data_IF_426355943808
#
_entry.id   IF_426355943808
#
_cell.length_a   1.000
_cell.length_b   1.000
_cell.length_c   1.000
_cell.angle_alpha   90.00
_cell.angle_beta   90.00
_cell.angle_gamma   90.00
#
_symmetry.space_group_name_H-M   'P 1'
#
loop_
_entity.id
_entity.type
_entity.pdbx_description
1 polymer ?
#
# COMPACT_ATOMS: atom_id res chain seq x y z
N UNK A 1 -45.58 -38.46 9.27
CA UNK A 1 -45.49 -37.81 7.88
C UNK A 1 -44.55 -36.72 8.15
N UNK A 2 -42.91 -37.38 7.72
CA UNK A 2 -41.84 -36.46 8.01
C UNK A 2 -41.54 -35.98 6.75
N UNK A 3 -41.81 -34.41 6.29
CA UNK A 3 -41.72 -33.75 5.47
C UNK A 3 -39.97 -33.35 6.01
N UNK A 4 -39.05 -33.15 5.46
CA UNK A 4 -37.72 -32.77 5.16
C UNK A 4 -36.00 -33.20 5.01
N UNK A 5 -35.89 -33.72 3.84
CA UNK A 5 -34.55 -34.02 3.77
C UNK A 5 -34.45 -34.15 2.40
N UNK A 6 -32.90 -33.14 1.78
CA UNK A 6 -32.17 -32.55 0.88
C UNK A 6 -32.80 -30.82 0.11
N UNK A 7 -31.96 -30.01 0.88
CA UNK A 7 -31.56 -29.15 0.16
C UNK A 7 -29.75 -29.23 0.22
N UNK A 8 -29.69 -29.49 -1.44
CA UNK A 8 -28.28 -29.72 -2.34
C UNK A 8 -27.83 -27.90 -1.58
N UNK A 9 -26.97 -27.54 -1.57
CA UNK A 9 -25.93 -26.03 -1.25
C UNK A 9 -25.64 -26.13 -2.55
N UNK A 10 -26.95 -25.80 -4.12
CA UNK A 10 -26.51 -25.56 -5.10
C UNK A 10 -25.76 -24.45 -4.66
N UNK A 11 -24.57 -24.39 -5.84
CA UNK A 11 -23.90 -22.69 -5.94
C UNK A 11 -24.54 -22.01 -7.08
N UNK A 12 -25.08 -20.80 -6.56
CA UNK A 12 -26.28 -19.87 -7.43
C UNK A 12 -25.64 -20.13 -8.84
N UNK A 13 -26.28 -20.59 -9.42
CA UNK A 13 -26.38 -20.50 -11.20
C UNK A 13 -26.54 -19.08 -11.59
N UNK A 14 -26.63 -17.97 -10.99
CA UNK A 14 -26.34 -16.57 -11.32
C UNK A 14 -25.39 -15.90 -10.79
N UNK A 15 -24.18 -16.74 -11.22
CA UNK A 15 -22.95 -15.43 -10.57
C UNK A 15 -23.12 -14.14 -11.82
N UNK A 16 -23.75 -13.09 -11.19
CA UNK A 16 -23.65 -11.67 -12.11
C UNK A 16 -21.94 -11.64 -12.02
N UNK A 17 -21.85 -11.50 -13.31
CA UNK A 17 -20.44 -10.55 -13.73
C UNK A 17 -19.99 -9.53 -12.49
N UNK A 18 -19.28 -9.26 -11.88
CA UNK A 18 -18.83 -8.36 -11.40
C UNK A 18 -17.88 -7.46 -12.42
N UNK A 19 -18.45 -6.88 -13.44
CA UNK A 19 -17.73 -6.41 -14.61
C UNK A 19 -16.46 -5.92 -14.18
N UNK A 20 -15.48 -6.81 -15.37
CA UNK A 20 -14.37 -5.80 -14.85
C UNK A 20 -14.09 -4.04 -15.37
N UNK A 21 -14.09 -3.83 -14.31
CA UNK A 21 -14.19 -2.41 -14.92
C UNK A 21 -15.49 -1.36 -14.28
N UNK A 22 -16.24 -1.70 -13.06
CA UNK A 22 -16.68 -1.11 -11.77
C UNK A 22 -15.55 0.07 -11.58
N UNK A 23 -15.90 1.48 -12.11
CA UNK A 23 -14.76 2.55 -11.69
C UNK A 23 -14.47 2.68 -9.99
N UNK A 24 -14.26 1.55 -8.93
CA UNK A 24 -14.18 2.10 -7.74
C UNK A 24 -12.64 3.04 -7.87
N UNK A 25 -13.17 3.85 -7.13
CA UNK A 25 -12.50 5.50 -6.72
C UNK A 25 -11.41 4.52 -5.26
N UNK A 26 -10.30 5.45 -5.71
CA UNK A 26 -9.13 4.50 -4.98
C UNK A 26 -7.88 5.12 -5.67
N UNK A 27 -6.62 4.28 -4.77
CA UNK A 27 -5.26 4.12 -4.77
C UNK A 27 -5.14 3.60 -6.36
N UNK A 28 -4.43 4.19 -7.04
CA UNK A 28 -3.86 3.72 -8.84
C UNK A 28 -2.01 3.66 -8.43
N UNK A 29 -1.80 2.45 -9.33
CA UNK A 29 -0.06 2.33 -9.79
C UNK A 29 0.34 3.45 -9.60
N UNK A 30 -0.43 4.89 -10.50
CA UNK A 30 0.19 5.89 -11.11
C UNK A 30 -0.56 6.76 -10.85
N UNK A 31 0.43 8.35 -10.64
CA UNK A 31 0.00 9.41 -9.96
C UNK A 31 0.57 10.69 -10.67
N UNK A 32 -0.69 11.05 -11.94
CA UNK A 32 -0.54 12.06 -12.25
C UNK A 32 -0.76 13.57 -11.61
N UNK A 33 -0.64 14.72 -12.34
CA UNK A 33 -0.76 16.31 -11.68
C UNK A 33 -2.38 16.03 -11.70
N UNK A 34 -2.90 16.13 -10.90
CA UNK A 34 -4.47 16.20 -11.10
C UNK A 34 -5.35 14.74 -10.56
N UNK A 35 -4.36 13.65 -10.52
CA UNK A 35 -5.51 12.63 -9.87
C UNK A 35 -6.21 12.45 -9.00
N UNK A 36 -5.19 12.80 -7.66
CA UNK A 36 -5.92 12.93 -6.67
C UNK A 36 -7.37 13.81 -6.42
N UNK A 37 -7.89 14.67 -7.20
CA UNK A 37 -8.70 15.07 -6.77
C UNK A 37 -9.94 14.12 -6.82
N UNK A 38 -10.33 13.18 -7.63
CA UNK A 38 -11.12 12.17 -7.50
C UNK A 38 -11.52 11.28 -6.23
N UNK A 39 -10.42 11.03 -5.89
CA UNK A 39 -10.07 11.02 -4.67
C UNK A 39 -10.20 11.04 -3.24
N UNK A 40 -9.72 12.34 -3.26
CA UNK A 40 -10.05 12.92 -2.11
C UNK A 40 -11.62 13.69 -2.18
N UNK A 41 -12.27 13.84 -2.92
CA UNK A 41 -14.10 13.86 -3.12
C UNK A 41 -14.59 12.13 -2.78
N UNK A 42 -14.61 11.25 -2.83
CA UNK A 42 -14.63 10.19 -2.40
C UNK A 42 -15.31 9.69 -0.78
N UNK A 43 -16.20 10.05 -0.43
CA UNK A 43 -16.22 9.20 0.93
C UNK A 43 -16.63 7.41 1.27
N UNK A 44 -15.74 7.24 -0.08
CA UNK A 44 -16.04 5.31 0.19
C UNK A 44 -15.42 4.94 0.99
N UNK A 45 -15.78 4.05 1.80
CA UNK A 45 -14.84 2.89 2.64
C UNK A 45 -13.75 2.28 1.98
N UNK A 46 -12.72 2.97 2.36
CA UNK A 46 -11.33 2.29 2.24
C UNK A 46 -11.10 0.88 3.01
N UNK A 47 -10.82 0.57 4.23
CA UNK A 47 -10.84 -0.37 5.06
C UNK A 47 -11.56 0.21 6.46
N UNK A 48 -11.48 -1.13 6.99
CA UNK A 48 -11.73 -0.81 8.87
C UNK A 48 -10.46 -1.67 9.70
N UNK A 49 -10.45 -1.04 10.47
CA UNK A 49 -9.32 -1.66 12.06
C UNK A 49 -9.70 -1.93 13.02
N UNK A 50 -9.88 -2.81 13.95
CA UNK A 50 -9.23 -3.12 14.84
C UNK A 50 -8.18 -3.48 15.52
N UNK A 51 -7.91 -2.63 16.78
CA UNK A 51 -7.19 -2.50 17.56
C UNK A 51 -6.80 -3.80 18.59
N UNK A 52 -5.99 -4.62 18.84
CA UNK A 52 -5.60 -5.21 20.02
C UNK A 52 -6.39 -4.82 20.92
N UNK A 53 -5.02 -3.50 21.51
CA UNK A 53 -5.29 -2.69 22.65
C UNK A 53 -5.37 -0.92 22.19
N UNK A 54 -5.29 -0.03 22.76
CA UNK A 54 -5.36 1.26 22.69
C UNK A 54 -5.03 1.45 21.22
N UNK A 55 -5.85 2.70 20.27
CA UNK A 55 -5.23 2.97 19.29
C UNK A 55 -4.09 3.81 19.88
N UNK A 56 -2.79 4.24 18.85
CA UNK A 56 -1.73 4.73 19.11
C UNK A 56 -2.31 5.88 18.36
N UNK A 57 -2.18 6.92 18.82
CA UNK A 57 -2.11 8.63 18.79
C UNK A 57 -1.91 8.67 16.90
N UNK A 58 -3.09 9.56 16.61
CA UNK A 58 -3.39 10.01 15.41
C UNK A 58 -2.81 10.26 14.37
N UNK A 59 -0.81 10.83 15.08
CA UNK A 59 -0.60 11.19 14.12
C UNK A 59 0.61 10.02 13.45
N UNK A 60 0.54 8.76 14.19
CA UNK A 60 0.93 7.82 14.46
C UNK A 60 0.27 6.81 13.14
N UNK A 61 -0.86 7.18 13.06
CA UNK A 61 -2.17 6.36 12.12
C UNK A 61 -1.45 6.68 10.63
N UNK A 62 -0.12 6.51 10.02
CA UNK A 62 0.21 6.93 8.91
C UNK A 62 -0.02 5.33 8.18
N UNK A 63 -1.13 5.40 7.25
CA UNK A 63 -1.72 4.24 6.57
C UNK A 63 -0.60 3.90 5.15
N UNK A 64 0.68 3.00 5.26
CA UNK A 64 1.16 2.92 3.98
C UNK A 64 0.80 1.99 3.06
N UNK A 65 1.08 1.95 1.51
CA UNK A 65 0.64 0.76 0.99
C UNK A 65 1.19 0.70 -0.55
N UNK A 66 1.63 1.60 -1.02
CA UNK A 66 2.90 1.15 -2.30
C UNK A 66 3.69 2.80 -2.66
N UNK A 67 4.63 2.45 -2.59
CA UNK A 67 5.86 3.99 -3.30
C UNK A 67 5.53 4.26 -4.95
N UNK A 68 5.68 5.27 -4.76
CA UNK A 68 5.41 5.61 -6.57
C UNK A 68 7.16 5.79 -7.00
N UNK A 69 8.26 5.68 -6.75
CA UNK A 69 9.54 5.76 -6.87
C UNK A 69 9.87 5.99 -7.94
N UNK A 70 9.50 5.71 -9.25
CA UNK A 70 9.40 6.08 -10.37
C UNK A 70 9.16 7.37 -11.08
N UNK A 71 9.89 8.26 -11.99
CA UNK A 71 8.93 9.49 -12.39
C UNK A 71 9.45 9.16 -13.65
N UNK A 72 7.99 8.93 -14.57
CA UNK A 72 7.28 9.38 -15.85
C UNK A 72 6.58 10.43 -16.23
N UNK A 73 6.12 10.50 -17.52
CA UNK A 73 6.27 11.89 -18.46
C UNK A 73 4.96 12.62 -17.99
N UNK A 74 5.60 13.15 -16.50
CA UNK A 74 3.91 14.40 -16.02
C UNK A 74 3.32 13.71 -14.81
N UNK A 75 4.16 12.47 -14.27
CA UNK A 75 3.91 11.90 -13.06
C UNK A 75 4.65 10.98 -12.58
N UNK A 76 4.45 10.44 -11.48
CA UNK A 76 4.80 8.95 -10.52
C UNK A 76 4.41 7.82 -11.03
N UNK A 77 5.35 6.77 -10.85
CA UNK A 77 4.58 5.30 -10.95
C UNK A 77 5.08 4.38 -9.81
N UNK A 78 4.64 3.14 -9.81
CA UNK A 78 5.44 2.02 -9.13
C UNK A 78 6.60 1.62 -9.94
N UNK A 79 7.54 2.05 -9.71
CA UNK A 79 8.99 1.36 -10.18
C UNK A 79 9.50 0.11 -9.25
N UNK A 80 10.56 -0.51 -9.81
CA UNK A 80 10.77 -1.69 -9.47
C UNK A 80 12.69 -1.27 -8.60
N UNK A 81 12.19 -1.01 -7.59
CA UNK A 81 13.84 -0.52 -6.58
C UNK A 81 14.65 -2.28 -6.37
N UNK A 82 15.89 -1.90 -6.19
CA UNK A 82 16.16 -2.89 -5.27
C UNK A 82 16.02 -3.82 -3.79
N UNK A 83 15.81 -4.88 -3.85
CA UNK A 83 15.26 -5.11 -2.67
C UNK A 83 16.27 -4.14 -0.80
N UNK A 84 15.77 -3.35 -0.32
CA UNK A 84 16.83 -2.93 0.49
C UNK A 84 17.51 -4.23 1.50
N UNK A 85 18.75 -3.27 1.55
CA UNK A 85 19.63 -4.43 1.99
C UNK A 85 19.80 -3.27 3.82
N UNK A 86 19.65 -2.64 4.33
CA UNK A 86 19.56 -2.01 5.25
C UNK A 86 18.81 -2.94 5.86
N UNK A 87 19.16 -3.27 7.46
CA UNK A 87 18.48 -3.65 8.94
C UNK A 87 17.04 -3.16 9.36
N UNK A 88 16.44 -3.61 9.24
CA UNK A 88 15.41 -2.83 9.73
C UNK A 88 15.16 -2.90 11.49
N UNK A 89 15.56 -1.32 11.58
CA UNK A 89 15.11 -0.60 13.00
C UNK A 89 14.55 -1.77 14.38
N UNK A 90 15.22 -1.72 15.43
CA UNK A 90 14.17 -2.00 16.73
C UNK A 90 12.91 -0.91 16.59
N UNK A 91 12.19 -1.49 16.63
CA UNK A 91 10.92 -0.45 16.77
C UNK A 91 10.50 -0.32 17.96
N UNK A 92 10.07 1.43 18.29
CA UNK A 92 9.68 1.93 19.46
C UNK A 92 8.54 1.25 20.51
N UNK A 93 7.37 0.93 19.45
CA UNK A 93 6.38 0.31 19.92
C UNK A 93 5.87 -0.52 18.51
N UNK A 94 5.04 -1.68 19.65
CA UNK A 94 4.84 -3.14 18.61
C UNK A 94 3.30 -2.74 18.66
N UNK A 95 2.69 -2.90 17.22
CA UNK A 95 1.04 -3.16 17.86
C UNK A 95 0.34 -3.95 16.76
N UNK A 96 -0.79 -4.60 17.19
CA UNK A 96 -1.13 -5.87 16.97
C UNK A 96 -2.70 -5.48 16.30
N UNK A 97 -3.06 -5.14 15.11
CA UNK A 97 -4.28 -5.03 14.84
C UNK A 97 -5.08 -6.17 13.67
N UNK A 98 -6.49 -5.80 13.56
CA UNK A 98 -7.01 -6.71 12.50
C UNK A 98 -7.59 -5.51 11.59
N UNK A 99 -7.07 -5.68 10.12
CA UNK A 99 -7.95 -4.84 9.31
C UNK A 99 -8.89 -5.78 8.03
N UNK A 100 -10.16 -4.71 7.93
CA UNK A 100 -10.80 -5.37 6.77
C UNK A 100 -10.74 -4.61 5.52
N UNK A 101 -9.99 -4.98 4.57
CA UNK A 101 -9.98 -4.28 3.34
C UNK A 101 -11.03 -4.35 2.60
N UNK A 102 -11.97 -3.53 1.61
CA UNK A 102 -12.71 -2.81 0.67
C UNK A 102 -12.02 -3.53 -0.47
N UNK A 103 -12.61 -4.03 -1.36
CA UNK A 103 -12.11 -4.11 -2.82
C UNK A 103 -11.21 -2.82 -3.44
N UNK A 104 -10.40 -3.24 -4.16
CA UNK A 104 -9.21 -2.76 -4.36
C UNK A 104 -8.65 -2.37 -5.68
N UNK A 105 -7.95 -1.66 -6.70
CA UNK A 105 -7.65 -1.98 -7.71
C UNK A 105 -6.36 -1.85 -7.83
N UNK A 106 -5.38 -1.66 -6.72
CA UNK A 106 -4.21 -1.96 -6.63
C UNK A 106 -3.98 -3.40 -5.55
N UNK A 107 -2.83 -4.15 -5.63
CA UNK A 107 -2.87 -5.40 -4.68
C UNK A 107 -1.97 -4.47 -3.27
N UNK A 108 -2.20 -3.59 -3.18
CA UNK A 108 -1.38 -3.29 -1.98
C UNK A 108 -2.62 -3.04 -0.54
N UNK A 109 -1.79 -3.95 0.26
CA UNK A 109 -3.13 -3.36 1.52
C UNK A 109 -2.43 -2.33 2.39
N UNK A 110 -3.30 -1.43 2.93
CA UNK A 110 -3.21 -0.57 3.77
C UNK A 110 -2.32 -0.93 5.24
N UNK A 111 -1.27 -0.29 5.46
CA UNK A 111 -0.58 -1.32 6.74
C UNK A 111 0.34 -0.34 7.58
N UNK A 112 0.11 -0.22 8.96
CA UNK A 112 0.71 0.55 9.71
C UNK A 112 2.46 0.61 9.30
N UNK A 113 3.23 1.69 9.27
CA UNK A 113 4.82 1.85 9.44
C UNK A 113 5.29 0.70 8.74
N UNK A 114 5.73 -0.31 9.88
CA UNK A 114 6.63 -1.75 9.02
C UNK A 114 5.92 -2.89 9.74
N UNK A 115 5.14 -3.61 8.84
CA UNK A 115 4.91 -4.72 9.17
C UNK A 115 5.96 -6.41 9.91
N UNK A 116 6.17 -6.56 11.28
CA UNK A 116 7.05 -7.51 11.69
C UNK A 116 6.13 -8.59 10.87
N UNK A 117 4.82 -8.83 11.00
CA UNK A 117 3.88 -10.17 10.52
C UNK A 117 2.62 -9.83 9.36
N UNK A 118 2.53 -10.56 8.82
CA UNK A 118 0.39 -10.44 8.61
C UNK A 118 0.70 -12.16 8.03
N UNK A 119 -0.55 -12.17 8.80
CA UNK A 119 -1.90 -13.14 8.43
C UNK A 119 -3.02 -13.35 7.19
N UNK A 120 -3.40 -13.86 6.50
CA UNK A 120 -4.65 -13.36 5.33
C UNK A 120 -4.40 -14.27 4.76
N UNK A 121 -5.33 -13.96 3.46
CA UNK A 121 -5.39 -14.90 2.49
C UNK A 121 -4.40 -14.24 1.03
N UNK A 122 -3.64 -15.01 0.91
CA UNK A 122 -2.80 -15.15 -0.72
C UNK A 122 -1.78 -13.65 -0.46
N UNK A 123 -1.38 -13.39 0.85
CA UNK A 123 -0.44 -12.30 0.81
C UNK A 123 0.54 -12.28 1.43
N UNK A 124 1.48 -11.70 0.85
CA UNK A 124 3.04 -11.79 1.26
C UNK A 124 3.61 -9.91 1.46
N UNK A 125 4.49 -10.19 2.00
CA UNK A 125 5.72 -8.74 1.90
C UNK A 125 6.32 -8.74 0.79
N UNK A 126 6.08 -7.34 0.05
CA UNK A 126 6.84 -6.41 -1.38
C UNK A 126 8.64 -6.58 -0.83
N UNK A 127 9.32 -6.77 -1.53
CA UNK A 127 10.82 -6.04 -1.54
C UNK A 127 10.99 -5.34 -0.60
N UNK A 128 10.03 -3.93 -0.50
CA UNK A 128 10.04 -2.89 0.23
C UNK A 128 9.41 -3.11 1.57
N UNK A 129 9.08 -4.25 1.96
CA UNK A 129 8.22 -4.38 3.20
C UNK A 129 6.61 -4.03 3.19
N UNK A 130 5.85 -3.54 2.31
CA UNK A 130 4.35 -3.59 2.11
C UNK A 130 3.83 -4.93 1.71
N UNK A 131 2.71 -4.53 2.35
CA UNK A 131 1.82 -5.50 2.09
C UNK A 131 1.34 -6.03 0.59
N UNK A 132 1.21 -6.70 0.33
CA UNK A 132 0.39 -7.72 -1.22
C UNK A 132 -0.02 -8.61 -1.28
N UNK A 133 -1.60 -8.40 -2.05
CA UNK A 133 -1.98 -9.53 -2.36
C UNK A 133 -1.53 -10.22 -3.51
N UNK A 134 -1.75 -11.80 -4.03
CA UNK A 134 -1.36 -12.13 -5.53
C UNK A 134 -2.23 -11.62 -6.13
N UNK A 135 -3.57 -11.04 -6.28
CA UNK A 135 -4.03 -10.66 -6.65
C UNK A 135 -5.17 -9.61 -6.59
N UNK A 136 -5.83 -8.74 -7.41
CA UNK A 136 -6.26 -7.03 -6.90
C UNK A 136 -7.55 -7.71 -5.86
N UNK A 137 -8.15 -7.39 -4.81
CA UNK A 137 -9.25 -7.77 -4.08
C UNK A 137 -10.74 -7.22 -4.19
N UNK A 138 -11.57 -8.37 -4.76
CA UNK A 138 -12.67 -7.93 -5.57
C UNK A 138 -14.13 -8.21 -4.49
N UNK A 139 -13.14 -8.86 -3.20
CA UNK A 139 -14.40 -8.79 -2.14
C UNK A 139 -13.36 -8.31 -0.78
N UNK A 140 -14.44 -8.15 0.30
CA UNK A 140 -13.77 -7.27 1.50
C UNK A 140 -12.95 -9.11 1.93
N UNK A 141 -11.67 -8.17 2.32
CA UNK A 141 -10.80 -9.30 2.85
C UNK A 141 -10.39 -8.96 4.61
N UNK A 142 -9.89 -9.51 5.42
CA UNK A 142 -9.51 -9.66 6.57
C UNK A 142 -8.27 -9.85 6.57
N UNK A 143 -7.46 -9.65 7.58
CA UNK A 143 -6.07 -9.22 7.71
C UNK A 143 -5.46 -9.52 9.45
N UNK A 144 -4.50 -10.26 9.94
CA UNK A 144 -4.25 -9.92 11.33
C UNK A 144 -2.56 -9.72 10.79
N UNK A 145 -2.07 -8.32 11.77
CA UNK A 145 -1.10 -7.54 11.38
C UNK A 145 -0.51 -7.10 12.29
N UNK A 146 0.64 -7.37 12.79
CA UNK A 146 1.86 -6.86 13.66
C UNK A 146 2.54 -5.91 12.80
N UNK A 147 2.69 -5.00 13.51
CA UNK A 147 3.23 -3.66 13.10
C UNK A 147 4.06 -2.86 13.92
N UNK A 148 5.87 -2.31 13.39
CA UNK A 148 6.43 -2.32 14.66
C UNK A 148 6.07 -0.51 13.93
N UNK A 149 6.03 0.39 15.04
CA UNK A 149 5.94 1.79 14.81
C UNK A 149 7.64 2.68 14.99
N UNK A 150 7.33 3.44 14.20
CA UNK A 150 8.58 4.77 14.33
C UNK A 150 10.23 3.98 14.52
N UNK A 151 10.25 3.06 13.53
CA UNK A 151 11.53 2.03 13.32
C UNK A 151 12.68 3.39 13.00
N UNK A 152 13.73 3.36 13.99
CA UNK A 152 15.07 3.64 13.92
C UNK A 152 15.59 2.72 12.75
N UNK A 153 15.52 3.37 11.50
CA UNK A 153 16.39 2.57 10.14
C UNK A 153 17.60 3.50 10.68
N UNK A 154 18.54 1.80 9.79
CA UNK A 154 19.83 2.89 9.13
C UNK A 154 20.05 3.43 8.12
N UNK A 155 20.64 4.65 7.51
CA UNK A 155 20.36 5.74 6.84
C UNK A 155 21.42 5.19 5.73
N UNK A 156 21.75 4.13 5.97
CA UNK A 156 22.81 3.49 4.47
C UNK A 156 22.44 2.60 3.22
N UNK A 157 21.71 3.40 2.03
CA UNK A 157 21.35 2.65 1.01
C UNK A 157 22.58 2.14 0.68
N UNK A 158 22.18 1.06 -0.09
CA UNK A 158 23.02 0.69 -1.35
C UNK A 158 23.27 1.53 -2.52
N UNK A 159 24.38 1.38 -2.99
CA UNK A 159 24.53 1.61 -4.18
C UNK A 159 23.66 1.92 -5.88
N UNK A 160 23.14 0.92 -5.76
CA UNK A 160 22.31 -0.11 -6.64
C UNK A 160 20.45 1.02 -5.90
N UNK A 161 19.89 1.03 -4.41
CA UNK A 161 19.29 1.81 -4.14
C UNK A 161 18.93 2.83 -4.23
N UNK A 162 20.33 3.70 -3.76
CA UNK A 162 20.42 5.10 -3.99
C UNK A 162 20.41 5.79 -5.84
N UNK A 163 21.03 4.86 -6.51
CA UNK A 163 20.92 4.82 -7.71
C UNK A 163 19.49 5.19 -8.65
N UNK A 164 18.64 4.36 -8.28
CA UNK A 164 17.19 3.79 -8.43
C UNK A 164 16.25 5.22 -7.93
N UNK A 165 16.83 5.40 -6.18
CA UNK A 165 15.55 6.78 -5.70
C UNK A 165 16.66 8.09 -6.61
N UNK A 166 17.78 8.15 -7.25
CA UNK A 166 18.18 9.56 -7.56
C UNK A 166 18.14 9.96 -9.10
N UNK A 167 17.06 8.82 -9.55
CA UNK A 167 17.04 8.96 -11.14
C UNK A 167 16.38 9.78 -11.25
N UNK A 168 16.46 10.76 -12.40
CA UNK A 168 15.41 11.43 -13.38
C UNK A 168 15.34 11.46 -14.66
N UNK A 169 14.45 11.35 -15.26
CA UNK A 169 13.83 11.74 -16.84
C UNK A 169 15.49 12.76 -17.08
N UNK A 170 15.60 12.67 -18.41
CA UNK A 170 16.11 13.12 -19.72
C UNK A 170 15.88 14.60 -19.26
N UNK A 171 14.64 14.57 -19.84
CA UNK A 171 13.74 16.17 -19.73
C UNK A 171 13.03 16.49 -18.32
N UNK A 172 13.31 16.55 -17.16
CA UNK A 172 13.07 17.24 -16.31
C UNK A 172 13.05 18.92 -16.15
N UNK A 173 12.04 19.70 -15.03
CA UNK A 173 12.13 20.60 -15.50
C UNK A 173 13.37 20.98 -14.85
N UNK A 174 13.94 22.28 -15.67
CA UNK A 174 15.05 22.64 -15.40
C UNK A 174 15.43 23.58 -14.34
N UNK A 175 14.68 24.03 -13.93
CA UNK A 175 14.06 25.33 -12.59
C UNK A 175 14.48 24.34 -11.50
N UNK A 176 13.42 23.36 -11.36
CA UNK A 176 13.95 22.54 -10.40
C UNK A 176 14.88 21.89 -10.20
N UNK A 177 15.65 21.37 -11.07
CA UNK A 177 16.79 20.71 -10.61
C UNK A 177 18.06 21.77 -10.87
N UNK A 178 18.22 23.11 -10.67
CA UNK A 178 19.00 24.32 -10.52
C UNK A 178 18.48 24.70 -8.75
N UNK A 179 17.34 24.88 -8.76
CA UNK A 179 16.82 24.84 -6.80
C UNK A 179 17.19 23.40 -6.32
N UNK A 180 17.17 22.20 -6.76
CA UNK A 180 17.55 21.00 -5.73
C UNK A 180 18.89 21.22 -5.51
N UNK A 181 19.84 21.68 -6.90
CA UNK A 181 21.14 22.02 -6.72
C UNK A 181 21.86 23.16 -5.73
N UNK A 182 20.98 24.17 -5.86
CA UNK A 182 21.54 25.40 -4.98
C UNK A 182 21.17 24.86 -3.09
N UNK A 183 19.86 24.24 -2.91
CA UNK A 183 19.59 23.66 -1.91
C UNK A 183 20.74 22.44 -1.22
N UNK A 184 21.75 21.54 -2.19
CA UNK A 184 22.35 20.84 -2.04
C UNK A 184 23.83 21.12 -1.60
N UNK A 185 24.25 22.37 -2.52
CA UNK A 185 25.49 23.39 -1.67
C UNK A 185 25.20 23.81 -0.61
N UNK A 186 24.40 24.63 -0.03
CA UNK A 186 24.12 24.70 1.45
C UNK A 186 23.89 24.04 2.51
N UNK A 187 24.27 22.93 2.30
CA UNK A 187 24.42 21.35 3.46
C UNK A 187 25.78 21.43 3.65
#
# INVERSE_FOLDING_TARGET
VILFVFFPRLSPFWTIPLEKGTAVTGLSDRLMLGDIHSLVQSDALAFRVNFAAAPPASRDLYWRTLVLSEISEGGWVVGSPPRPKTAIGTPAEVIDYELLSQPMRVPFIPSLDRILSVEGASVSLDPLGFVRSTSVLQTVSQYQMRSGLNPVDGVDLSKAERAAYLALPKRTNPLAQAHGAALAENQ
#
